data_IF_272626370842
#
_entry.id   IF_272626370842
#
_cell.length_a   1.000
_cell.length_b   1.000
_cell.length_c   1.000
_cell.angle_alpha   90.00
_cell.angle_beta   90.00
_cell.angle_gamma   90.00
#
_symmetry.space_group_name_H-M   'P 1'
#
loop_
_entity.id
_entity.type
_entity.pdbx_description
1 polymer ?
#
# COMPACT_ATOMS: atom_id res chain seq x y z
N UNK A 1 -13.32 27.05 9.35
CA UNK A 1 -13.07 26.06 9.38
C UNK A 1 -12.97 24.83 10.11
N UNK A 2 -14.40 24.83 10.47
CA UNK A 2 -15.30 24.10 10.80
C UNK A 2 -15.77 22.73 9.50
N UNK A 3 -16.10 23.55 7.99
CA UNK A 3 -16.61 22.70 7.60
C UNK A 3 -15.57 21.88 6.89
N UNK A 4 -14.06 21.49 6.99
CA UNK A 4 -13.39 20.28 6.81
C UNK A 4 -12.90 19.51 7.28
N UNK A 5 -13.63 19.60 8.68
CA UNK A 5 -13.49 18.34 9.17
C UNK A 5 -14.65 17.30 8.92
N UNK A 6 -15.92 17.67 8.86
CA UNK A 6 -16.82 17.01 8.22
C UNK A 6 -16.87 16.36 6.66
N UNK A 7 -16.18 17.05 6.21
CA UNK A 7 -15.50 16.63 4.92
C UNK A 7 -14.54 14.96 5.16
N UNK A 8 -14.29 15.02 6.09
CA UNK A 8 -13.22 13.66 6.33
C UNK A 8 -14.34 12.55 6.57
N UNK A 9 -15.08 12.26 7.18
CA UNK A 9 -15.52 11.27 7.68
C UNK A 9 -16.49 10.54 6.65
N UNK A 10 -17.02 11.08 5.70
CA UNK A 10 -17.74 10.72 3.95
C UNK A 10 -16.66 10.75 3.65
N UNK A 11 -15.30 10.30 3.48
CA UNK A 11 -14.33 9.83 3.02
C UNK A 11 -13.59 8.53 3.11
N UNK A 12 -13.65 8.68 4.72
CA UNK A 12 -12.75 7.23 5.26
C UNK A 12 -14.18 6.40 5.49
N UNK A 13 -15.54 6.35 5.34
CA UNK A 13 -16.49 6.12 5.45
C UNK A 13 -16.47 5.19 4.08
N UNK A 14 -16.85 5.65 2.71
CA UNK A 14 -15.87 4.91 1.57
C UNK A 14 -14.73 4.09 1.38
N UNK A 15 -13.38 5.22 2.40
CA UNK A 15 -12.27 4.01 2.14
C UNK A 15 -12.79 2.76 3.08
N UNK A 16 -13.57 2.57 4.01
CA UNK A 16 -14.37 1.52 4.75
C UNK A 16 -14.83 0.54 4.06
N UNK A 17 -16.08 0.94 3.10
CA UNK A 17 -16.94 0.64 2.60
C UNK A 17 -15.95 0.28 1.18
N UNK A 18 -14.88 0.33 0.83
CA UNK A 18 -14.51 -0.05 -0.32
C UNK A 18 -13.65 -1.60 0.12
N UNK A 19 -13.15 -0.89 1.40
CA UNK A 19 -12.50 -2.56 1.90
C UNK A 19 -13.19 -3.60 2.68
N UNK A 20 -14.42 -3.10 3.12
CA UNK A 20 -15.43 -4.20 3.78
C UNK A 20 -15.97 -5.26 1.99
N UNK A 21 -16.29 -4.34 1.03
CA UNK A 21 -16.74 -4.72 -0.43
C UNK A 21 -15.62 -5.68 -0.68
N UNK A 22 -14.07 -5.51 -0.79
CA UNK A 22 -12.98 -6.31 -1.24
C UNK A 22 -12.83 -7.45 -0.30
N UNK A 23 -13.10 -7.32 0.89
CA UNK A 23 -13.02 -8.64 2.11
C UNK A 23 -14.27 -9.32 1.32
N UNK A 24 -15.52 -9.17 1.20
CA UNK A 24 -16.38 -9.72 0.78
C UNK A 24 -16.26 -10.26 -0.38
N UNK A 25 -16.00 -9.65 -1.52
CA UNK A 25 -15.55 -10.40 -2.94
C UNK A 25 -13.82 -11.75 -2.31
N UNK A 26 -13.26 -10.61 -1.79
CA UNK A 26 -12.29 -11.69 -1.07
C UNK A 26 -12.70 -13.54 -0.42
N UNK A 27 -14.03 -13.06 0.08
CA UNK A 27 -14.27 -14.26 0.63
C UNK A 27 -15.40 -15.17 -0.32
N UNK A 28 -15.78 -14.51 -1.22
CA UNK A 28 -16.19 -14.97 -2.75
C UNK A 28 -15.25 -15.84 -3.77
N UNK A 29 -14.16 -15.14 -3.69
CA UNK A 29 -12.61 -16.14 -4.31
C UNK A 29 -12.48 -16.76 -3.37
N UNK A 30 -12.49 -17.09 -2.34
CA UNK A 30 -11.86 -18.57 -1.70
C UNK A 30 -12.94 -19.48 -1.46
N UNK A 31 -13.98 -19.29 -2.23
CA UNK A 31 -14.97 -20.46 -2.43
C UNK A 31 -16.53 -20.42 -1.36
N UNK A 32 -16.48 -19.37 -0.98
CA UNK A 32 -17.70 -19.04 -0.06
C UNK A 32 -18.70 -19.05 -0.70
N UNK A 33 -19.95 -19.26 -1.02
CA UNK A 33 -21.60 -19.05 -0.92
C UNK A 33 -22.10 -17.91 -0.59
N UNK A 34 -21.59 -17.05 -1.18
CA UNK A 34 -22.19 -15.21 -0.65
C UNK A 34 -22.74 -14.80 -1.83
N UNK A 35 -24.06 -13.36 -1.27
CA UNK A 35 -24.81 -13.13 -2.65
C UNK A 35 -23.14 -12.07 -3.55
N UNK A 36 -23.60 -12.15 -4.38
CA UNK A 36 -22.81 -11.45 -5.53
C UNK A 36 -23.56 -10.34 -5.97
N UNK A 37 -23.80 -9.36 -5.40
CA UNK A 37 -24.66 -8.08 -5.78
C UNK A 37 -24.45 -7.61 -6.92
N UNK A 38 -23.29 -7.72 -7.47
CA UNK A 38 -22.10 -7.02 -8.89
C UNK A 38 -21.63 -7.63 -9.33
N UNK A 39 -21.63 -8.45 -10.71
CA UNK A 39 -21.05 -9.51 -11.21
C UNK A 39 -20.06 -9.41 -11.44
N UNK A 40 -19.07 -8.38 -11.32
CA UNK A 40 -17.92 -7.97 -11.39
C UNK A 40 -16.64 -8.25 -10.38
N UNK A 41 -17.85 -8.28 -8.94
CA UNK A 41 -17.24 -7.80 -7.39
C UNK A 41 -16.24 -8.59 -7.52
N UNK A 42 -16.12 -9.98 -7.50
CA UNK A 42 -14.75 -10.89 -6.94
C UNK A 42 -13.73 -10.42 -7.83
N UNK A 43 -13.56 -9.81 -9.23
CA UNK A 43 -12.76 -9.65 -9.81
C UNK A 43 -12.13 -8.13 -9.47
N UNK A 44 -12.82 -7.60 -8.97
CA UNK A 44 -12.56 -6.23 -8.93
C UNK A 44 -11.81 -6.23 -7.21
N UNK A 45 -11.46 -7.30 -6.59
CA UNK A 45 -11.23 -7.51 -5.36
C UNK A 45 -9.96 -6.82 -5.28
N UNK A 46 -9.07 -7.03 -6.10
CA UNK A 46 -7.47 -6.09 -5.94
C UNK A 46 -7.67 -4.71 -6.08
N UNK A 47 -8.72 -4.14 -7.01
CA UNK A 47 -8.75 -3.10 -7.34
C UNK A 47 -9.66 -2.27 -6.18
N UNK A 48 -10.53 -2.66 -5.40
CA UNK A 48 -10.92 -1.81 -4.57
C UNK A 48 -9.82 -2.37 -3.38
N UNK A 49 -8.91 -3.30 -3.16
CA UNK A 49 -8.47 -2.86 -2.34
C UNK A 49 -7.00 -1.70 -1.96
N UNK A 50 -6.73 -1.64 -3.49
CA UNK A 50 -5.57 -0.44 -3.88
C UNK A 50 -6.22 0.53 -4.14
N UNK A 51 -7.06 0.71 -5.29
CA UNK A 51 -6.92 2.29 -5.69
C UNK A 51 -8.68 3.05 -4.70
N UNK A 52 -9.20 1.57 -4.44
CA UNK A 52 -10.24 2.65 -3.45
C UNK A 52 -9.98 2.50 -2.10
N UNK A 53 -9.50 1.56 -0.99
CA UNK A 53 -8.79 1.90 0.06
C UNK A 53 -8.07 2.46 0.41
N UNK A 54 -6.84 1.56 -0.22
CA UNK A 54 -4.95 2.68 0.19
C UNK A 54 -5.67 3.74 -0.39
N UNK A 55 -5.61 3.63 -1.58
CA UNK A 55 -5.56 5.21 -2.93
C UNK A 55 -6.42 6.35 -1.70
N UNK A 56 -7.57 6.08 -1.43
CA UNK A 56 -8.35 7.23 -0.65
C UNK A 56 -7.58 7.35 1.12
N UNK A 57 -7.28 6.39 1.51
CA UNK A 57 -6.16 6.35 2.81
C UNK A 57 -5.13 7.58 2.84
N UNK A 58 -4.25 6.95 1.80
CA UNK A 58 -3.26 7.61 1.96
C UNK A 58 -3.50 9.13 1.34
N UNK A 59 -4.45 9.14 0.60
CA UNK A 59 -4.49 10.54 -0.13
C UNK A 59 -5.58 11.33 0.79
N UNK A 60 -6.19 10.91 1.59
CA UNK A 60 -6.74 11.74 3.13
C UNK A 60 -5.73 12.24 3.85
N UNK A 61 -4.81 11.58 4.09
CA UNK A 61 -3.83 11.33 5.36
C UNK A 61 -2.86 12.71 4.94
N UNK A 62 -2.31 12.45 3.47
CA UNK A 62 -1.67 13.87 3.13
C UNK A 62 -2.31 14.69 2.46
N UNK A 63 -3.82 15.15 2.43
CA UNK A 63 -4.68 16.08 2.24
C UNK A 63 -4.57 16.79 3.70
N UNK A 64 -4.91 16.30 4.82
CA UNK A 64 -4.73 16.16 6.20
C UNK A 64 -4.02 17.36 6.81
N UNK A 65 -2.51 16.84 6.14
CA UNK A 65 -1.06 17.32 6.72
C UNK A 65 -0.61 18.38 5.54
N UNK A 66 -1.26 18.54 4.30
CA UNK A 66 -1.15 19.72 3.82
C UNK A 66 -2.33 21.26 4.26
N UNK A 67 -3.07 20.57 4.89
CA UNK A 67 -4.07 22.24 5.46
C UNK A 67 -5.07 22.64 4.16
N UNK A 68 -4.60 22.00 3.25
CA UNK A 68 -4.91 22.53 1.87
C UNK A 68 -6.74 22.10 1.11
N UNK A 69 -7.58 22.94 0.92
CA UNK A 69 -9.08 22.05 0.51
C UNK A 69 -8.53 21.02 -1.15
N UNK A 70 -7.68 21.86 -1.97
CA UNK A 70 -7.27 21.22 -3.42
C UNK A 70 -7.17 19.64 -2.92
N UNK A 71 -6.13 18.99 -2.27
CA UNK A 71 -5.88 18.04 -1.94
C UNK A 71 -6.75 16.57 -1.59
N UNK A 72 -8.03 17.03 -1.11
CA UNK A 72 -8.64 16.50 -1.51
C UNK A 72 -9.34 16.07 -2.14
N UNK A 73 -9.61 16.35 -3.53
CA UNK A 73 -10.12 15.97 -4.34
C UNK A 73 -8.95 14.50 -4.84
N UNK A 74 -8.04 13.99 -4.04
CA UNK A 74 -7.18 13.04 -4.68
C UNK A 74 -7.96 11.89 -3.56
N UNK A 75 -8.28 12.04 -2.30
CA UNK A 75 -9.32 10.97 -1.65
C UNK A 75 -10.77 10.71 -2.36
N UNK A 76 -11.03 12.11 -2.93
CA UNK A 76 -12.86 11.93 -3.41
C UNK A 76 -12.79 11.30 -4.49
N UNK A 77 -11.39 11.09 -5.66
CA UNK A 77 -11.30 10.69 -6.89
C UNK A 77 -10.87 9.32 -6.76
N UNK A 78 -10.43 9.12 -5.61
CA UNK A 78 -9.98 7.50 -5.51
C UNK A 78 -11.17 6.65 -4.62
N UNK A 79 -12.12 7.49 -4.02
CA UNK A 79 -13.19 6.95 -3.41
C UNK A 79 -14.22 6.91 -4.77
N UNK A 80 -14.74 7.53 -5.49
CA UNK A 80 -15.40 7.83 -6.88
C UNK A 80 -14.96 6.61 -7.97
N UNK A 81 -13.73 5.97 -7.61
CA UNK A 81 -13.15 5.16 -8.81
C UNK A 81 -13.73 4.02 -8.09
N UNK A 82 -13.53 3.67 -6.83
CA UNK A 82 -14.55 2.34 -5.86
C UNK A 82 -15.85 2.44 -6.28
N UNK A 83 -16.48 3.50 -6.05
CA UNK A 83 -17.94 3.43 -6.55
C UNK A 83 -18.61 2.78 -7.75
N UNK A 84 -17.30 3.67 -8.94
CA UNK A 84 -17.62 2.92 -10.02
C UNK A 84 -17.64 1.50 -9.86
N UNK A 85 -16.48 0.91 -10.00
CA UNK A 85 -16.25 -0.30 -9.65
C UNK A 85 -17.39 -1.17 -9.38
N UNK A 86 -18.30 -0.34 -8.02
CA UNK A 86 -19.17 -1.29 -7.19
C UNK A 86 -20.14 -0.87 -7.87
N UNK A 87 -20.58 -0.36 -8.94
CA UNK A 87 -21.73 0.31 -9.54
C UNK A 87 -21.50 -0.31 -10.93
N UNK A 88 -20.79 -1.58 -10.90
CA UNK A 88 -20.48 -1.93 -12.67
C UNK A 88 -20.49 -1.02 -14.01
N UNK A 89 -20.32 0.22 -13.62
CA UNK A 89 -19.81 1.05 -14.41
C UNK A 89 -18.95 0.68 -15.69
N UNK A 90 -19.03 1.30 -16.99
CA UNK A 90 -18.67 1.12 -18.36
C UNK A 90 -16.70 1.38 -18.24
N UNK A 91 -15.71 0.36 -18.39
CA UNK A 91 -14.38 1.09 -18.66
C UNK A 91 -14.57 2.29 -19.86
N UNK A 92 -13.78 2.77 -19.78
CA UNK A 92 -12.43 3.33 -18.41
C UNK A 92 -13.22 3.97 -17.54
N UNK A 93 -13.89 4.11 -17.28
CA UNK A 93 -14.49 5.29 -16.06
C UNK A 93 -13.71 4.89 -14.36
N UNK A 94 -13.76 4.20 -13.78
CA UNK A 94 -12.75 3.95 -13.00
C UNK A 94 -11.61 3.60 -13.04
N UNK A 95 -10.97 3.32 -14.28
CA UNK A 95 -9.57 3.68 -14.52
C UNK A 95 -9.13 5.09 -14.28
N UNK A 96 -9.84 5.76 -15.22
CA UNK A 96 -10.05 7.20 -15.44
C UNK A 96 -9.96 8.22 -13.88
N UNK A 97 -10.70 7.57 -13.15
CA UNK A 97 -10.76 8.27 -11.83
C UNK A 97 -9.46 7.95 -10.72
N UNK A 98 -9.24 6.82 -10.48
CA UNK A 98 -8.40 6.24 -9.85
C UNK A 98 -6.75 7.04 -10.96
N UNK A 99 -6.52 7.48 -11.96
CA UNK A 99 -5.30 7.76 -12.61
C UNK A 99 -5.17 9.56 -12.08
N UNK A 100 -6.48 10.05 -11.86
CA UNK A 100 -6.59 11.52 -11.78
C UNK A 100 -6.57 11.62 -10.36
N UNK A 101 -6.92 10.50 -9.40
CA UNK A 101 -6.70 11.10 -8.05
C UNK A 101 -5.17 10.57 -8.00
N UNK A 102 -4.22 9.72 -8.13
CA UNK A 102 -3.24 9.34 -8.12
C UNK A 102 -2.25 10.64 -8.35
N UNK A 103 -3.24 11.09 -9.63
CA UNK A 103 -2.30 12.43 -9.96
C UNK A 103 -2.17 13.82 -8.86
N UNK A 104 -3.51 13.92 -8.47
CA UNK A 104 -3.36 14.46 -7.13
C UNK A 104 -2.80 13.98 -5.95
N UNK A 105 -1.94 13.12 -5.92
CA UNK A 105 -1.38 12.69 -4.84
C UNK A 105 0.29 13.07 -4.90
N UNK A 106 0.09 12.64 -6.65
CA UNK A 106 1.72 13.49 -7.25
C UNK A 106 2.16 14.97 -7.33
N UNK A 107 1.15 15.54 -7.28
CA UNK A 107 0.76 16.94 -7.04
C UNK A 107 0.91 17.27 -5.61
N UNK A 108 0.79 16.54 -4.57
CA UNK A 108 0.81 16.79 -3.30
C UNK A 108 2.28 16.86 -2.82
N UNK A 109 2.69 15.95 -3.14
CA UNK A 109 4.52 15.42 -2.55
C UNK A 109 5.61 16.50 -3.55
N UNK A 110 4.14 16.71 -4.71
CA UNK A 110 5.42 18.29 -5.32
C UNK A 110 5.78 19.13 -4.75
N UNK A 111 4.23 19.73 -4.01
CA UNK A 111 4.02 20.80 -3.43
C UNK A 111 5.14 20.28 -1.54
N UNK A 112 5.33 19.37 -1.35
CA UNK A 112 6.04 18.75 -0.18
C UNK A 112 7.44 19.36 -0.38
N UNK A 113 7.60 18.94 -1.42
CA UNK A 113 9.56 18.56 -1.69
C UNK A 113 9.47 20.20 -2.04
N UNK A 114 8.93 20.54 -2.71
CA UNK A 114 9.26 22.39 -2.54
C UNK A 114 9.15 23.08 -1.28
N UNK A 115 8.56 22.43 -0.46
CA UNK A 115 8.79 23.13 0.97
C UNK A 115 10.17 22.87 1.41
N UNK A 116 10.02 21.46 1.31
CA UNK A 116 11.27 21.05 1.80
C UNK A 116 11.54 19.70 1.36
N UNK A 117 13.21 19.74 1.17
CA UNK A 117 13.81 18.00 0.31
C UNK A 117 14.10 17.96 1.54
N UNK A 118 13.59 16.45 0.98
CA UNK A 118 14.54 15.17 1.90
C UNK A 118 14.58 13.76 1.34
N UNK A 119 14.72 13.30 1.73
CA UNK A 119 14.98 11.38 1.03
C UNK A 119 13.54 10.78 1.10
N UNK A 120 13.21 11.04 2.31
CA UNK A 120 11.69 10.39 2.56
C UNK A 120 10.78 11.39 1.76
N UNK A 121 10.69 12.18 1.62
CA UNK A 121 9.49 13.16 0.74
C UNK A 121 9.82 12.46 -0.97
N UNK A 122 11.36 12.39 -0.96
CA UNK A 122 11.39 12.18 -2.45
C UNK A 122 10.97 10.61 -2.92
N UNK A 123 11.34 9.89 -1.71
CA UNK A 123 10.74 8.23 -1.47
C UNK A 123 9.28 7.98 -1.33
N UNK A 124 8.15 8.66 -0.92
CA UNK A 124 7.21 8.51 -0.96
C UNK A 124 6.44 9.24 -2.32
N UNK A 125 7.07 10.77 -2.54
CA UNK A 125 6.82 10.84 -3.93
C UNK A 125 6.93 9.85 -5.47
N UNK A 126 8.06 8.97 -4.79
CA UNK A 126 8.32 8.26 -6.04
C UNK A 126 7.39 7.06 -6.02
N UNK A 127 6.50 6.96 -4.77
CA UNK A 127 5.52 5.75 -4.55
C UNK A 127 4.85 6.12 -4.89
N UNK A 128 3.87 7.63 -5.02
CA UNK A 128 2.93 8.13 -5.51
C UNK A 128 2.89 8.09 -7.42
N UNK A 129 4.14 8.62 -7.26
CA UNK A 129 4.37 8.27 -8.83
C UNK A 129 4.36 7.04 -9.71
N UNK A 130 4.51 5.90 -9.14
CA UNK A 130 4.32 4.78 -9.34
C UNK A 130 2.57 4.47 -9.12
N UNK A 131 1.91 4.73 -8.00
CA UNK A 131 0.52 4.37 -8.16
C UNK A 131 -0.15 5.16 -9.42
N UNK A 132 0.53 6.55 -10.09
CA UNK A 132 -0.14 7.09 -11.56
C UNK A 132 0.56 6.25 -12.69
N UNK A 133 1.46 6.03 -12.60
CA UNK A 133 2.18 4.89 -13.93
C UNK A 133 1.50 3.87 -13.81
N UNK A 134 1.17 3.05 -13.01
CA UNK A 134 -0.02 1.97 -13.05
C UNK A 134 -1.47 1.98 -13.28
N UNK A 135 -1.98 3.22 -12.39
CA UNK A 135 -3.17 3.77 -13.10
C UNK A 135 -3.16 3.60 -14.32
N UNK A 136 -1.95 4.77 -15.59
CA UNK A 136 -2.09 5.34 -16.50
C UNK A 136 -2.59 3.66 -17.40
N UNK A 137 -1.07 2.78 -16.86
CA UNK A 137 -1.39 1.37 -17.48
C UNK A 137 -2.88 1.26 -17.87
N UNK A 138 -3.28 0.77 -16.24
CA UNK A 138 -4.35 0.61 -15.86
C UNK A 138 -5.80 0.64 -17.28
N UNK A 139 -5.82 2.57 -17.33
CA UNK A 139 -6.29 2.89 -18.16
C UNK A 139 -6.31 2.77 -19.90
N UNK A 140 -4.94 2.54 -19.95
CA UNK A 140 -4.70 2.21 -21.68
C UNK A 140 -5.04 0.52 -21.73
N UNK A 141 -5.76 -0.51 -20.77
CA UNK A 141 -6.22 -1.53 -20.97
C UNK A 141 -5.12 -2.68 -20.96
N UNK A 142 -4.16 -2.09 -20.42
CA UNK A 142 -3.14 -3.12 -19.90
C UNK A 142 -3.90 -4.31 -18.63
N UNK A 143 -3.04 -5.61 -18.86
CA UNK A 143 -4.12 -6.63 -18.17
C UNK A 143 -3.59 -6.31 -16.71
N UNK A 144 -3.97 -6.91 -15.42
CA UNK A 144 -3.67 -6.49 -13.92
C UNK A 144 -2.46 -7.35 -13.69
N UNK A 145 -2.55 -7.85 -14.31
CA UNK A 145 -0.57 -8.57 -14.16
C UNK A 145 0.26 -7.84 -14.24
N UNK A 146 0.04 -6.75 -15.66
CA UNK A 146 1.37 -5.94 -15.72
C UNK A 146 1.13 -4.60 -14.41
N UNK A 147 -0.31 -4.15 -14.31
CA UNK A 147 -0.52 -2.71 -13.45
C UNK A 147 0.53 -3.39 -12.30
N UNK A 148 -0.16 -4.17 -11.61
CA UNK A 148 0.00 -4.97 -10.27
C UNK A 148 1.60 -4.47 -9.32
N UNK A 149 2.19 -4.90 -9.99
CA UNK A 149 4.01 -4.65 -9.75
C UNK A 149 3.98 -3.19 -9.25
N UNK A 150 3.51 -2.09 -9.90
CA UNK A 150 3.48 -0.75 -9.97
C UNK A 150 3.01 -0.33 -8.49
N UNK A 151 1.61 -1.04 -8.67
CA UNK A 151 0.58 -0.71 -7.02
C UNK A 151 2.04 -1.67 -6.07
N UNK A 152 2.43 -2.62 -6.08
CA UNK A 152 3.73 -3.42 -5.24
C UNK A 152 4.20 -2.25 -4.81
N UNK A 153 4.56 -1.36 -5.97
CA UNK A 153 5.73 -0.22 -5.94
C UNK A 153 5.50 0.55 -5.11
N UNK A 154 4.22 1.35 -5.73
CA UNK A 154 3.32 2.52 -4.82
C UNK A 154 3.38 2.17 -3.30
N UNK A 155 2.65 1.20 -2.75
CA UNK A 155 2.16 0.92 -1.08
C UNK A 155 3.90 0.70 -0.76
N UNK A 156 5.06 -0.08 -1.26
CA UNK A 156 6.08 -0.25 -0.37
C UNK A 156 6.97 0.69 -0.59
N UNK A 157 7.17 1.48 -1.72
CA UNK A 157 8.11 2.40 -1.68
C UNK A 157 7.93 3.68 -0.42
N UNK A 158 6.64 3.94 -0.94
CA UNK A 158 5.53 4.88 0.26
C UNK A 158 6.17 4.24 1.97
N UNK A 159 5.78 3.42 2.11
CA UNK A 159 6.07 2.79 3.90
C UNK A 159 7.35 2.37 3.93
N UNK A 160 8.36 2.26 2.91
CA UNK A 160 9.97 2.37 3.48
C UNK A 160 10.34 4.06 3.28
N UNK A 161 9.09 5.10 2.85
CA UNK A 161 9.50 6.27 2.49
C UNK A 161 9.33 6.77 4.16
N UNK A 162 8.47 6.05 4.47
CA UNK A 162 7.76 6.90 6.16
C UNK A 162 8.74 6.25 6.98
N UNK A 163 9.31 4.72 7.04
CA UNK A 163 10.06 4.36 7.54
C UNK A 163 11.34 5.32 7.66
N UNK A 164 12.28 5.41 6.54
CA UNK A 164 13.14 6.64 6.67
C UNK A 164 13.44 7.63 7.06
N UNK A 165 11.60 8.35 7.57
CA UNK A 165 12.04 9.14 7.85
C UNK A 165 12.16 9.09 9.51
N UNK A 166 11.28 8.41 10.05
CA UNK A 166 11.70 7.44 11.20
C UNK A 166 12.72 7.40 11.63
N UNK A 167 13.48 6.41 10.56
CA UNK A 167 14.75 5.86 10.88
C UNK A 167 16.11 7.11 10.76
N UNK A 168 15.75 8.08 10.70
CA UNK A 168 16.62 9.18 10.71
C UNK A 168 16.90 9.39 12.79
N UNK A 169 15.94 9.33 13.08
CA UNK A 169 16.06 9.23 14.78
C UNK A 169 17.71 8.31 15.11
N UNK A 170 17.58 7.07 14.52
CA UNK A 170 18.81 6.35 15.01
C UNK A 170 20.34 6.44 13.87
N UNK A 171 20.09 7.83 13.30
CA UNK A 171 21.60 8.37 12.86
C UNK A 171 22.08 7.31 11.76
N UNK A 172 21.23 7.13 10.55
CA UNK A 172 21.90 6.15 9.49
C UNK A 172 23.21 6.64 9.10
N UNK A 173 23.68 5.64 8.94
CA UNK A 173 25.41 5.96 8.24
C UNK A 173 24.50 6.17 6.44
N UNK A 174 25.60 7.15 6.03
CA UNK A 174 26.05 7.40 4.51
C UNK A 174 26.01 6.20 3.55
N UNK A 175 26.54 4.58 4.21
CA UNK A 175 26.81 3.63 3.34
C UNK A 175 25.09 2.89 3.96
N UNK A 176 24.54 3.22 5.06
CA UNK A 176 23.38 2.24 5.15
C UNK A 176 22.20 3.40 4.55
N UNK A 177 22.53 4.50 3.70
CA UNK A 177 21.61 5.26 2.98
C UNK A 177 21.60 5.29 1.48
N UNK A 178 22.68 5.30 1.55
CA UNK A 178 22.99 4.79 -0.22
C UNK A 178 22.86 3.40 -0.62
N UNK A 179 22.58 2.10 0.41
CA UNK A 179 22.49 1.28 0.37
C UNK A 179 20.58 0.86 0.00
N UNK A 180 19.95 1.94 0.87
CA UNK A 180 18.60 1.79 0.59
C UNK A 180 18.29 3.01 -0.92
N UNK A 181 18.95 3.96 -1.02
CA UNK A 181 18.76 4.07 -2.62
C UNK A 181 19.00 3.07 -3.89
N UNK A 182 19.45 2.61 -3.90
CA UNK A 182 20.33 1.58 -4.20
C UNK A 182 18.93 0.65 -4.67
N UNK A 183 18.60 -0.12 -3.69
CA UNK A 183 17.65 -1.07 -3.61
C UNK A 183 15.98 -0.31 -4.71
N UNK A 184 15.94 0.92 -4.09
CA UNK A 184 14.85 1.57 -4.91
C UNK A 184 15.06 2.15 -6.05
N UNK A 185 16.63 2.48 -6.34
CA UNK A 185 17.01 2.41 -7.95
C UNK A 185 16.65 1.15 -8.68
N UNK A 186 16.91 0.02 -8.31
CA UNK A 186 16.88 -1.17 -8.56
C UNK A 186 15.70 -1.87 -8.93
N UNK A 187 14.95 -1.71 -8.13
CA UNK A 187 13.45 -1.61 -7.87
C UNK A 187 12.73 -0.85 -9.01
N UNK A 188 13.04 0.18 -9.33
CA UNK A 188 12.80 0.93 -10.64
C UNK A 188 13.06 0.93 -11.77
N UNK A 189 14.63 -0.01 -12.11
CA UNK A 189 14.54 -0.16 -13.15
C UNK A 189 14.23 -1.78 -13.56
N UNK A 190 14.31 -2.46 -12.37
CA UNK A 190 13.03 -3.67 -12.99
C UNK A 190 11.21 -3.56 -13.22
N UNK A 191 10.47 -2.54 -12.44
CA UNK A 191 9.69 -1.96 -13.01
C UNK A 191 9.77 -1.37 -14.43
N UNK A 192 10.55 -0.79 -14.82
CA UNK A 192 11.03 0.00 -16.53
C UNK A 192 11.51 -0.95 -16.96
N UNK A 193 12.28 -2.26 -16.83
CA UNK A 193 12.58 -3.17 -18.00
C UNK A 193 10.98 -4.23 -17.76
N UNK A 194 10.83 -4.08 -17.06
CA UNK A 194 9.13 -4.77 -17.05
C UNK A 194 8.22 -4.77 -18.39
N UNK A 195 8.24 -3.55 -18.91
CA UNK A 195 7.55 -3.36 -19.75
C UNK A 195 7.95 -3.22 -21.17
N UNK A 196 8.89 -3.79 -21.70
CA UNK A 196 9.46 -4.45 -22.27
C UNK A 196 9.65 -6.16 -22.20
N UNK A 197 10.66 -6.68 -21.08
CA UNK A 197 10.86 -7.87 -20.74
C UNK A 197 10.22 -8.31 -19.17
N UNK A 198 9.05 -8.79 -19.34
CA UNK A 198 7.72 -8.63 -18.59
C UNK A 198 8.60 -9.86 -16.83
N UNK A 199 8.80 -10.95 -17.39
CA UNK A 199 9.76 -11.75 -16.39
C UNK A 199 11.19 -11.18 -16.16
N UNK A 200 12.04 -10.32 -16.54
CA UNK A 200 13.32 -10.65 -16.01
C UNK A 200 13.06 -9.50 -15.22
N UNK A 201 12.07 -8.19 -15.71
CA UNK A 201 12.10 -7.19 -14.98
C UNK A 201 11.46 -7.64 -13.23
N UNK A 202 10.53 -8.12 -13.61
CA UNK A 202 9.82 -8.61 -12.14
C UNK A 202 10.63 -9.07 -11.30
N UNK A 203 12.15 -10.12 -12.04
CA UNK A 203 12.47 -10.93 -10.97
C UNK A 203 14.00 -9.83 -10.48
N UNK A 204 13.66 -8.39 -11.34
CA UNK A 204 14.94 -7.62 -10.86
C UNK A 204 14.26 -6.74 -9.71
N UNK A 205 12.98 -6.41 -9.76
CA UNK A 205 12.30 -5.62 -8.85
C UNK A 205 11.87 -6.82 -7.65
N UNK A 206 12.04 -7.78 -7.89
CA UNK A 206 11.66 -9.03 -6.66
C UNK A 206 12.72 -9.16 -5.78
N UNK A 207 14.21 -9.30 -6.63
CA UNK A 207 15.88 -8.95 -5.96
C UNK A 207 15.79 -7.82 -4.79
N UNK A 208 14.99 -6.35 -5.43
CA UNK A 208 15.02 -5.68 -4.49
C UNK A 208 14.17 -5.32 -3.90
N UNK A 209 12.49 -5.94 -3.55
CA UNK A 209 12.01 -6.03 -2.56
C UNK A 209 12.66 -6.91 -1.70
N UNK A 210 13.53 -7.96 -1.78
CA UNK A 210 14.02 -8.49 -0.54
C UNK A 210 15.55 -8.31 0.20
N UNK A 211 16.12 -7.18 -0.82
CA UNK A 211 17.14 -6.21 0.06
C UNK A 211 16.75 -5.53 0.20
N UNK A 212 15.08 -4.46 0.38
CA UNK A 212 14.73 -3.70 0.75
C UNK A 212 14.21 -4.52 2.50
N UNK A 213 13.59 -5.59 2.13
CA UNK A 213 13.03 -6.29 3.45
C UNK A 213 14.43 -6.49 4.16
N UNK A 214 15.57 -7.11 3.81
CA UNK A 214 16.71 -6.99 5.20
C UNK A 214 17.26 -5.78 5.04
N UNK A 215 17.18 -4.47 4.58
CA UNK A 215 17.23 -3.37 4.75
C UNK A 215 16.75 -2.91 6.05
N UNK A 216 15.42 -2.96 5.91
CA UNK A 216 14.26 -2.47 6.61
C UNK A 216 14.67 -3.05 8.26
N UNK A 217 14.69 -4.66 7.99
CA UNK A 217 14.89 -5.43 9.15
C UNK A 217 16.40 -5.14 9.96
N UNK A 218 17.60 -4.41 9.03
CA UNK A 218 18.60 -4.41 9.51
C UNK A 218 18.27 -2.99 10.40
N UNK A 219 18.19 -1.63 9.40
CA UNK A 219 18.49 -0.37 10.18
C UNK A 219 17.28 0.09 10.86
N UNK A 220 15.66 -0.25 10.87
CA UNK A 220 14.37 0.31 11.20
C UNK A 220 14.67 0.30 13.05
N UNK A 221 14.28 0.77 13.31
CA UNK A 221 14.20 1.30 14.69
C UNK A 221 13.44 0.22 15.54
N UNK A 222 12.49 -0.44 15.09
CA UNK A 222 11.72 -0.75 15.39
C UNK A 222 12.42 -2.49 16.44
N UNK A 223 13.72 -2.72 16.18
CA UNK A 223 14.11 -3.76 16.88
C UNK A 223 14.59 -2.92 18.77
N UNK A 224 14.90 -1.84 18.40
CA UNK A 224 14.86 -0.96 20.07
C UNK A 224 13.07 -0.88 20.40
N UNK A 225 12.56 -0.57 19.42
CA UNK A 225 11.03 -0.38 20.31
C UNK A 225 10.47 -1.39 20.25
N UNK A 226 10.55 -2.72 19.86
CA UNK A 226 9.65 -3.86 20.78
C UNK A 226 10.37 -4.26 22.06
N UNK A 227 11.48 -3.99 22.64
CA UNK A 227 11.51 -3.79 23.76
C UNK A 227 10.62 -2.58 24.85
N UNK A 228 10.17 -1.48 24.51
CA UNK A 228 9.21 -1.16 25.12
C UNK A 228 8.08 -1.62 25.57
N UNK A 229 6.91 -1.21 26.49
CA UNK A 229 5.63 -1.72 26.72
C UNK A 229 4.15 -1.00 25.71
N UNK A 230 3.22 -2.02 26.01
CA UNK A 230 2.00 -0.79 25.39
C UNK A 230 2.30 -0.66 23.85
N UNK A 231 1.50 0.05 23.01
CA UNK A 231 1.70 0.76 22.16
C UNK A 231 2.89 0.49 21.15
N UNK A 232 3.91 0.97 21.85
CA UNK A 232 5.19 0.73 20.70
C UNK A 232 5.68 -0.61 20.33
N UNK A 233 5.29 -1.34 21.21
CA UNK A 233 5.73 -2.80 21.28
C UNK A 233 5.17 -3.43 20.30
N UNK A 234 3.43 -3.05 20.01
CA UNK A 234 2.77 -3.96 19.09
C UNK A 234 3.03 -3.69 17.90
N UNK A 235 3.15 -2.32 17.58
CA UNK A 235 3.88 -1.39 16.51
C UNK A 235 5.35 -2.12 15.81
N UNK A 236 6.56 -2.43 16.67
CA UNK A 236 7.28 -2.89 16.10
C UNK A 236 7.07 -4.34 15.85
N UNK A 237 6.68 -5.55 16.40
CA UNK A 237 6.10 -6.73 16.43
C UNK A 237 5.42 -6.27 14.77
N UNK A 238 4.43 -5.60 14.60
CA UNK A 238 3.70 -5.62 13.39
C UNK A 238 4.62 -4.82 12.43
N UNK A 239 5.52 -4.23 12.25
CA UNK A 239 6.78 -3.47 11.35
C UNK A 239 7.29 -5.02 11.14
N UNK A 240 7.89 -5.87 12.25
CA UNK A 240 9.27 -6.36 12.09
C UNK A 240 7.92 -7.76 11.40
N UNK A 241 6.86 -8.13 11.82
CA UNK A 241 6.17 -9.46 11.00
C UNK A 241 6.47 -8.84 9.70
N UNK A 242 5.85 -7.63 9.26
CA UNK A 242 5.74 -7.15 7.67
C UNK A 242 7.03 -7.36 6.95
N UNK A 243 8.09 -7.15 7.52
CA UNK A 243 9.16 -7.27 7.20
C UNK A 243 9.27 -8.47 6.77
N UNK A 244 9.35 -9.14 7.26
CA UNK A 244 9.42 -10.87 7.04
C UNK A 244 8.27 -11.29 5.78
N UNK A 245 7.01 -10.74 5.89
CA UNK A 245 6.30 -11.07 4.69
C UNK A 245 7.16 -10.16 3.46
N UNK A 246 7.02 -9.30 3.38
CA UNK A 246 8.06 -8.34 2.48
C UNK A 246 9.10 -9.48 1.88
N UNK A 247 9.61 -9.98 2.42
CA UNK A 247 11.32 -10.84 1.92
C UNK A 247 10.77 -12.12 1.18
N UNK A 248 9.21 -12.22 2.23
CA UNK A 248 8.69 -13.64 1.46
C UNK A 248 8.46 -13.82 0.14
N UNK A 249 7.10 -12.59 -0.13
CA UNK A 249 6.81 -11.79 -1.03
C UNK A 249 7.63 -11.82 -2.31
N UNK A 250 8.66 -11.18 -1.96
CA UNK A 250 10.10 -10.63 -2.71
C UNK A 250 10.44 -11.76 -3.33
N UNK A 251 10.49 -13.39 -2.30
CA UNK A 251 11.24 -14.82 -3.07
C UNK A 251 10.21 -14.99 -3.54
N UNK A 252 9.06 -15.44 -3.18
CA UNK A 252 7.66 -15.54 -4.19
C UNK A 252 7.88 -15.38 -5.59
N UNK A 253 7.61 -13.76 -5.79
CA UNK A 253 7.75 -13.11 -6.72
C UNK A 253 9.03 -13.51 -7.90
N UNK A 254 10.21 -13.31 -6.99
CA UNK A 254 11.30 -14.24 -8.05
C UNK A 254 11.04 -15.31 -8.17
N UNK A 255 10.71 -16.48 -8.05
CA UNK A 255 10.69 -17.75 -8.44
C UNK A 255 9.67 -18.08 -9.25
N UNK A 256 8.38 -17.29 -8.91
CA UNK A 256 7.40 -17.98 -9.79
C UNK A 256 7.26 -16.03 -10.90
N UNK A 257 8.09 -15.43 -11.18
CA UNK A 257 7.82 -13.96 -12.06
C UNK A 257 6.76 -14.39 -13.60
N UNK A 258 7.36 -15.79 -14.08
CA UNK A 258 7.15 -15.74 -15.04
C UNK A 258 5.66 -16.50 -15.43
N UNK A 259 5.44 -17.08 -13.90
CA UNK A 259 3.85 -17.51 -13.61
C UNK A 259 3.00 -16.60 -13.25
N UNK A 260 3.72 -15.10 -13.14
CA UNK A 260 2.53 -14.08 -12.58
C UNK A 260 1.47 -13.32 -13.60
N UNK A 261 0.99 -14.41 -13.52
CA UNK A 261 -0.31 -14.37 -14.37
C UNK A 261 -1.99 -14.21 -13.92
N UNK A 262 -2.36 -15.19 -13.05
CA UNK A 262 -3.18 -15.55 -12.45
C UNK A 262 -2.94 -16.70 -11.70
N UNK A 263 -4.33 -17.41 -10.60
CA UNK A 263 -3.95 -18.47 -9.92
C UNK A 263 -3.19 -18.47 -8.66
N UNK A 264 -2.86 -19.80 -7.89
CA UNK A 264 -2.56 -19.88 -6.63
C UNK A 264 -0.66 -18.94 -6.28
N UNK A 265 -0.01 -19.54 -7.12
CA UNK A 265 1.09 -18.48 -6.78
C UNK A 265 1.77 -16.89 -7.13
N UNK A 266 0.47 -16.26 -8.18
CA UNK A 266 0.26 -14.71 -8.24
C UNK A 266 -0.41 -14.81 -7.06
N UNK A 267 -1.37 -15.61 -6.33
CA UNK A 267 -2.49 -14.42 -5.24
C UNK A 267 -1.52 -14.97 -3.76
N UNK A 268 -0.44 -15.82 -3.84
CA UNK A 268 0.26 -16.10 -2.74
C UNK A 268 1.77 -14.98 -2.77
N UNK A 269 1.55 -14.52 -3.63
CA UNK A 269 2.59 -13.15 -3.58
C UNK A 269 2.15 -11.93 -3.77
N UNK A 270 0.70 -11.55 -3.88
CA UNK A 270 -0.05 -10.68 -4.02
C UNK A 270 -0.12 -10.50 -2.29
N UNK A 271 -0.94 -12.04 -1.50
CA UNK A 271 -1.14 -12.08 -0.26
C UNK A 271 0.27 -11.72 0.48
N UNK A 272 1.25 -12.47 0.11
CA UNK A 272 2.30 -11.72 1.30
C UNK A 272 2.89 -10.77 1.70
N UNK A 273 2.68 -9.75 0.09
CA UNK A 273 3.73 -8.36 -0.33
C UNK A 273 1.75 -7.29 0.88
N UNK A 274 0.61 -7.46 0.01
CA UNK A 274 -0.33 -6.77 0.31
C UNK A 274 -0.97 -6.89 1.56
N UNK A 275 -1.02 -8.10 2.22
CA UNK A 275 -1.63 -8.79 3.37
C UNK A 275 -0.59 -8.61 4.42
N UNK A 276 0.69 -9.43 4.20
CA UNK A 276 1.56 -9.53 5.11
C UNK A 276 2.46 -8.57 5.20
N UNK A 277 2.85 -7.60 4.61
CA UNK A 277 3.08 -6.88 4.72
C UNK A 277 2.62 -5.13 4.75
N UNK A 278 1.61 -4.67 3.89
CA UNK A 278 0.93 -3.54 3.86
C UNK A 278 -0.04 -3.59 5.29
N UNK A 279 -0.99 -4.94 5.10
CA UNK A 279 -1.67 -4.56 6.17
C UNK A 279 -1.28 -4.63 7.75
N UNK A 280 -0.32 -5.01 7.60
CA UNK A 280 0.67 -5.06 8.92
C UNK A 280 1.37 -3.67 9.46
N UNK A 281 1.48 -3.02 8.14
CA UNK A 281 2.19 -1.81 8.52
C UNK A 281 0.49 -1.07 8.51
N UNK A 282 -0.51 -1.22 8.16
CA UNK A 282 -1.87 -0.29 8.45
C UNK A 282 -1.64 -0.49 10.37
N UNK A 283 -2.10 -2.15 10.47
CA UNK A 283 -2.28 -2.42 12.01
C UNK A 283 -1.34 -1.91 12.99
N UNK A 284 0.11 -1.67 12.64
CA UNK A 284 0.67 -0.83 13.28
C UNK A 284 0.77 0.69 13.43
N UNK A 285 0.21 1.29 12.35
CA UNK A 285 0.28 3.09 12.44
C UNK A 285 -1.10 3.20 12.65
N UNK A 286 -2.72 2.44 13.07
CA UNK A 286 -3.55 2.66 13.15
C UNK A 286 -4.01 3.32 14.06
N UNK A 287 -4.05 2.75 15.43
CA UNK A 287 -4.03 3.71 16.54
C UNK A 287 -3.58 4.91 16.52
N UNK A 288 -2.29 5.39 15.41
CA UNK A 288 -2.03 6.84 15.16
C UNK A 288 -2.78 7.48 14.08
N UNK A 289 -3.00 7.32 13.28
CA UNK A 289 -3.45 7.66 12.32
C UNK A 289 -5.11 8.07 12.09
N UNK A 290 -5.64 7.25 12.98
CA UNK A 290 -7.12 7.02 13.05
C UNK A 290 -7.66 8.38 13.69
N UNK A 291 -6.99 8.66 14.98
CA UNK A 291 -7.15 9.89 15.49
C UNK A 291 -6.95 10.67 15.38
N UNK A 292 -5.48 10.87 13.96
CA UNK A 292 -5.49 12.16 13.41
C UNK A 292 -6.42 12.79 12.17
N UNK A 293 -6.57 11.80 11.53
CA UNK A 293 -7.81 11.99 10.41
C UNK A 293 -9.21 12.38 11.23
N UNK A 294 -9.74 11.66 12.35
CA UNK A 294 -11.34 11.74 12.89
C UNK A 294 -11.36 12.30 14.07
N UNK A 295 -10.02 12.93 14.69
CA UNK A 295 -10.06 13.67 16.06
C UNK A 295 -10.92 12.68 16.92
N UNK A 296 -10.94 11.04 17.08
CA UNK A 296 -11.06 10.23 18.03
C UNK A 296 -10.43 9.44 18.64
N UNK A 297 -10.28 9.49 19.58
CA UNK A 297 -9.36 8.55 20.18
C UNK A 297 -9.27 6.84 19.86
N UNK A 298 -8.07 6.19 19.63
CA UNK A 298 -8.18 4.96 19.82
C UNK A 298 -7.05 4.24 20.55
N UNK A 299 -7.23 3.72 21.55
CA UNK A 299 -6.88 3.66 22.82
C UNK A 299 -6.43 1.99 22.77
N UNK A 300 -4.85 1.70 22.46
CA UNK A 300 -4.74 0.75 22.37
C UNK A 300 -4.89 -0.50 23.36
N UNK A 301 -5.22 -1.23 23.01
CA UNK A 301 -5.66 -2.86 23.64
C UNK A 301 -5.03 -3.97 23.63
N UNK A 302 -4.75 -4.56 24.45
CA UNK A 302 -3.97 -6.19 24.37
C UNK A 302 -4.53 -7.04 23.15
N UNK A 303 -6.20 -6.85 23.39
CA UNK A 303 -6.69 -7.50 22.18
C UNK A 303 -6.52 -6.99 20.59
N UNK A 304 -5.50 -5.95 20.18
CA UNK A 304 -4.95 -6.12 19.31
C UNK A 304 -4.31 -7.18 18.77
N UNK A 305 -4.00 -7.54 19.52
CA UNK A 305 -2.46 -8.71 18.81
C UNK A 305 -3.33 -10.01 18.17
N UNK A 306 -4.86 -10.23 18.61
CA UNK A 306 -5.56 -11.03 18.06
C UNK A 306 -5.84 -10.72 16.48
N UNK A 307 -6.03 -9.13 15.90
CA UNK A 307 -5.62 -9.56 14.72
C UNK A 307 -5.05 -9.40 14.02
N UNK A 308 -3.57 -9.60 14.72
CA UNK A 308 -2.41 -10.00 13.82
C UNK A 308 -2.07 -11.14 13.78
N UNK A 309 -2.72 -11.77 15.11
CA UNK A 309 -2.49 -12.92 15.15
C UNK A 309 -3.75 -13.80 13.90
N UNK A 310 -4.60 -13.04 13.79
CA UNK A 310 -5.53 -13.68 13.23
C UNK A 310 -5.13 -13.71 11.02
N UNK A 311 -4.23 -12.78 11.26
CA UNK A 311 -3.44 -12.26 9.98
C UNK A 311 -3.00 -12.79 9.79
N UNK A 312 -1.79 -13.43 10.46
CA UNK A 312 -0.77 -14.54 10.12
C UNK A 312 -0.81 -15.67 10.19
N UNK A 313 -2.60 -16.44 10.80
CA UNK A 313 -2.79 -17.30 10.31
C UNK A 313 -3.38 -17.63 9.15
N UNK A 314 -4.41 -16.51 8.60
CA UNK A 314 -4.47 -16.64 7.14
C UNK A 314 -3.84 -16.60 6.08
N UNK A 315 -2.48 -15.88 6.60
CA UNK A 315 -1.40 -15.74 5.73
C UNK A 315 -0.92 -17.40 5.46
N UNK A 316 -0.56 -17.72 6.53
CA UNK A 316 -0.10 -19.04 6.58
C UNK A 316 -0.57 -20.31 6.15
N UNK A 317 -2.14 -19.95 5.80
CA UNK A 317 -3.11 -21.62 5.59
C UNK A 317 -2.76 -20.49 3.68
N UNK A 318 -2.75 -19.32 3.11
CA UNK A 318 -2.93 -19.02 2.41
C UNK A 318 -1.81 -19.49 1.02
N UNK A 319 -0.85 -18.90 1.59
CA UNK A 319 0.65 -18.87 1.07
C UNK A 319 1.15 -20.32 1.21
N UNK A 320 1.43 -21.22 2.16
CA UNK A 320 1.48 -22.18 2.48
C UNK A 320 1.26 -23.92 1.88
#
# INVERSE_FOLDING_TARGET
MISLKLSRFPLMALAALSLLAALWAGLVRLGWDLPVPVLNLPANHGLLMITGFMGTLICLERSVALMRSWPYGGPLLAAMSSLALLADMPLPTAPLLATAASLFLVAIFVVLCRQQLSDFLLTMGLGAFLWFVGNLLWSAGYPLSRVVPWWIGFLVITIAGERLELSRLTRLSVISRAAFHVCVGVFLLGLAISLWAFGSGLRLSAIALVALALWLLRFDIAWRTVRHVGLPRFMAVCLLSGYLWLGIGGLLCFLFADLFTSGHYYDAVLHAIFLGFVFSMIFAHAPIIFPSITELAMPFRRAFYGHLGLLHVSLLLRVG
#
